data_IF_834773449686
#
_entry.id   IF_834773449686
#
_cell.length_a   1.000
_cell.length_b   1.000
_cell.length_c   1.000
_cell.angle_alpha   90.00
_cell.angle_beta   90.00
_cell.angle_gamma   90.00
#
_symmetry.space_group_name_H-M   'P 1'
#
loop_
_entity.id
_entity.type
_entity.pdbx_description
1 polymer ?
#
# COMPACT_ATOMS: atom_id res chain seq x y z
N UNK A 1 -53.56 -3.20 -40.95
CA UNK A 1 -54.18 -4.44 -41.55
C UNK A 1 -54.23 -6.16 -41.34
N UNK A 2 -55.19 -6.62 -40.02
CA UNK A 2 -55.41 -7.68 -40.52
C UNK A 2 -54.99 -9.45 -40.28
N UNK A 3 -55.07 -10.11 -39.28
CA UNK A 3 -56.08 -10.36 -38.69
C UNK A 3 -55.58 -12.17 -38.00
N UNK A 4 -55.60 -12.45 -36.71
CA UNK A 4 -56.75 -13.38 -36.20
C UNK A 4 -56.64 -14.65 -36.81
N UNK A 5 -56.44 -15.73 -35.60
CA UNK A 5 -57.12 -17.09 -35.27
C UNK A 5 -55.91 -18.09 -34.76
N UNK A 6 -55.67 -18.96 -33.98
CA UNK A 6 -57.40 -19.34 -33.23
C UNK A 6 -56.50 -20.85 -32.48
N UNK A 7 -56.56 -21.14 -31.41
CA UNK A 7 -56.45 -22.27 -31.10
C UNK A 7 -57.74 -23.35 -31.00
N UNK A 8 -57.39 -24.90 -30.79
CA UNK A 8 -57.08 -25.21 -29.06
C UNK A 8 -56.59 -26.39 -28.90
N UNK A 9 -56.58 -26.70 -27.70
CA UNK A 9 -56.42 -27.53 -27.05
C UNK A 9 -56.66 -29.18 -26.62
N UNK A 10 -55.96 -29.90 -25.85
CA UNK A 10 -56.19 -30.94 -25.16
C UNK A 10 -54.91 -31.82 -24.48
N UNK A 11 -54.86 -32.28 -22.77
CA UNK A 11 -55.48 -32.95 -22.58
C UNK A 11 -54.82 -34.09 -22.58
N UNK A 12 -54.14 -34.52 -20.97
CA UNK A 12 -53.64 -35.95 -20.75
C UNK A 12 -52.59 -35.56 -19.70
N UNK A 13 -53.08 -35.83 -17.99
CA UNK A 13 -52.42 -36.41 -17.27
C UNK A 13 -52.55 -37.80 -17.17
N UNK A 14 -51.92 -39.14 -16.08
CA UNK A 14 -50.78 -38.69 -14.98
C UNK A 14 -49.89 -40.12 -15.49
N UNK A 15 -48.63 -39.55 -14.70
CA UNK A 15 -47.91 -41.01 -14.22
C UNK A 15 -46.57 -40.91 -13.24
N UNK A 16 -46.61 -41.30 -12.39
CA UNK A 16 -45.35 -41.05 -11.20
C UNK A 16 -44.29 -41.58 -11.22
N UNK A 17 -43.08 -41.38 -10.98
CA UNK A 17 -42.13 -42.31 -10.55
C UNK A 17 -41.44 -41.28 -9.75
N UNK A 18 -40.92 -41.51 -8.24
CA UNK A 18 -39.77 -41.00 -7.78
C UNK A 18 -38.41 -41.73 -7.83
N UNK A 19 -37.35 -40.32 -7.58
CA UNK A 19 -36.16 -40.72 -7.78
C UNK A 19 -35.51 -39.46 -7.61
N UNK A 20 -34.39 -40.27 -6.26
CA UNK A 20 -33.93 -39.54 -5.15
C UNK A 20 -32.68 -39.07 -5.81
N UNK A 21 -32.37 -37.91 -6.39
CA UNK A 21 -31.02 -37.44 -6.70
C UNK A 21 -30.40 -36.72 -6.04
N UNK A 22 -29.23 -37.36 -5.29
CA UNK A 22 -28.45 -36.77 -4.14
C UNK A 22 -27.95 -35.36 -4.50
N UNK A 23 -27.60 -34.38 -3.58
CA UNK A 23 -27.28 -33.28 -3.91
C UNK A 23 -25.60 -33.44 -3.50
N UNK A 24 -24.98 -33.96 -4.35
CA UNK A 24 -23.59 -33.99 -4.62
C UNK A 24 -22.95 -32.26 -4.78
N UNK A 25 -22.98 -32.26 -3.33
CA UNK A 25 -21.89 -31.14 -2.35
C UNK A 25 -20.27 -31.56 -3.39
N UNK A 26 -20.04 -30.58 -4.16
CA UNK A 26 -18.90 -30.62 -4.73
C UNK A 26 -18.40 -29.91 -4.17
N UNK A 27 -17.30 -30.38 -3.17
CA UNK A 27 -16.47 -29.71 -2.22
C UNK A 27 -15.10 -29.65 -3.21
N UNK A 28 -15.10 -28.33 -4.09
CA UNK A 28 -14.27 -28.18 -4.75
C UNK A 28 -12.78 -28.22 -3.63
N UNK A 29 -12.41 -29.40 -3.68
CA UNK A 29 -10.50 -29.73 -3.28
C UNK A 29 -10.08 -28.69 -3.69
N UNK A 30 -9.68 -27.89 -2.13
CA UNK A 30 -8.62 -26.45 -1.51
C UNK A 30 -7.71 -26.52 -2.40
N UNK A 31 -7.56 -25.76 -3.75
CA UNK A 31 -6.04 -25.70 -4.07
C UNK A 31 -5.25 -25.39 -3.01
N UNK A 32 -3.84 -26.65 -3.21
CA UNK A 32 -2.60 -25.88 -1.74
C UNK A 32 -2.29 -25.14 -1.36
N UNK A 33 -1.78 -24.84 -0.46
CA UNK A 33 -1.27 -23.02 -0.63
C UNK A 33 0.21 -23.18 -1.11
N UNK A 34 0.40 -21.81 -1.87
CA UNK A 34 2.08 -22.29 -2.61
C UNK A 34 3.07 -22.60 -1.77
N UNK A 35 4.18 -23.17 -2.46
CA UNK A 35 5.04 -22.96 -1.46
C UNK A 35 6.55 -22.71 -2.13
N UNK A 36 6.52 -21.79 -3.34
CA UNK A 36 7.41 -21.19 -3.71
C UNK A 36 7.03 -19.85 -4.27
N UNK A 37 6.73 -18.97 -3.46
CA UNK A 37 6.25 -17.45 -3.73
C UNK A 37 7.58 -16.33 -4.06
N UNK A 38 7.80 -15.76 -5.09
CA UNK A 38 8.60 -14.90 -5.09
C UNK A 38 7.95 -13.61 -5.36
N UNK A 39 8.70 -12.71 -4.34
CA UNK A 39 7.86 -10.82 -4.39
C UNK A 39 8.54 -10.14 -5.42
N UNK A 40 8.35 -9.07 -6.36
CA UNK A 40 9.16 -8.18 -7.00
C UNK A 40 9.31 -6.58 -6.81
N UNK A 41 8.09 -6.66 -5.19
CA UNK A 41 8.37 -5.15 -4.82
C UNK A 41 8.33 -5.36 -3.60
N UNK A 42 9.09 -4.41 -2.27
CA UNK A 42 9.25 -3.94 -1.16
C UNK A 42 7.46 -3.96 -0.45
N UNK A 43 6.93 -3.30 -1.38
CA UNK A 43 5.18 -3.32 -0.89
C UNK A 43 4.60 -4.45 -0.69
N UNK A 44 4.77 -5.07 -1.49
CA UNK A 44 4.27 -6.52 -1.10
C UNK A 44 4.85 -7.71 -0.25
N UNK A 45 6.39 -7.48 -0.54
CA UNK A 45 7.57 -8.19 0.58
C UNK A 45 6.71 -8.04 2.16
N UNK A 46 6.74 -6.22 2.21
CA UNK A 46 6.48 -6.16 3.69
C UNK A 46 5.09 -6.70 3.67
N UNK A 47 4.27 -7.53 3.34
CA UNK A 47 2.97 -7.78 3.52
C UNK A 47 3.00 -9.77 3.60
N UNK A 48 3.71 -10.04 3.21
CA UNK A 48 4.14 -11.10 2.72
C UNK A 48 4.85 -12.17 3.92
N UNK A 49 5.71 -11.15 4.37
CA UNK A 49 6.46 -11.50 5.82
C UNK A 49 5.86 -11.54 6.88
N UNK A 50 4.36 -11.22 6.82
CA UNK A 50 3.57 -11.22 8.10
C UNK A 50 2.49 -12.29 7.91
N UNK A 51 2.05 -12.65 6.68
CA UNK A 51 0.73 -13.45 6.46
C UNK A 51 1.70 -14.95 5.70
N UNK A 52 2.78 -14.94 4.95
CA UNK A 52 3.10 -16.52 4.87
C UNK A 52 4.06 -16.89 5.99
N UNK A 53 4.23 -17.99 5.83
CA UNK A 53 5.27 -18.88 6.38
C UNK A 53 6.82 -18.87 5.71
N UNK A 54 7.48 -18.61 6.31
CA UNK A 54 8.68 -18.63 6.11
C UNK A 54 9.50 -18.86 4.88
N UNK A 55 9.21 -20.88 4.93
CA UNK A 55 9.54 -21.81 3.88
C UNK A 55 8.62 -21.52 2.87
N UNK A 56 7.80 -21.07 2.88
CA UNK A 56 6.86 -19.89 1.40
C UNK A 56 7.26 -19.61 0.27
N UNK A 57 8.45 -18.33 1.25
CA UNK A 57 9.00 -17.36 0.49
C UNK A 57 10.30 -17.72 -0.33
N UNK A 58 10.46 -17.84 -1.19
CA UNK A 58 11.18 -18.25 -2.52
C UNK A 58 12.15 -16.99 -2.32
N UNK A 59 12.01 -16.11 -2.71
CA UNK A 59 12.94 -14.94 -2.48
C UNK A 59 11.72 -13.39 -2.57
N UNK A 60 12.32 -12.35 -1.91
CA UNK A 60 11.76 -11.03 -1.77
C UNK A 60 11.98 -10.21 -2.60
N UNK A 61 11.89 -8.88 -3.21
CA UNK A 61 12.80 -7.89 -3.79
C UNK A 61 13.98 -7.53 -3.13
N UNK A 62 14.72 -7.72 -4.01
CA UNK A 62 15.82 -7.30 -3.45
C UNK A 62 15.85 -5.29 -3.02
N UNK A 63 15.33 -4.49 -3.13
CA UNK A 63 14.98 -2.94 -2.23
C UNK A 63 14.16 -3.35 -0.92
N UNK A 64 14.04 -5.09 -0.64
CA UNK A 64 13.28 -4.65 0.89
C UNK A 64 14.56 -4.65 1.81
N UNK A 65 15.92 -4.76 1.23
CA UNK A 65 16.74 -4.81 2.32
C UNK A 65 17.49 -3.38 2.18
N UNK A 66 17.21 -2.22 1.10
CA UNK A 66 17.32 -1.29 1.00
C UNK A 66 16.94 0.16 2.11
N UNK A 67 17.65 0.31 3.41
CA UNK A 67 17.10 0.71 4.62
C UNK A 67 16.38 2.32 4.49
N UNK A 68 16.63 3.18 3.21
CA UNK A 68 16.06 3.71 3.04
C UNK A 68 14.80 4.03 2.49
N UNK A 69 14.38 2.88 2.16
CA UNK A 69 12.97 2.46 1.34
C UNK A 69 12.19 1.26 1.73
N UNK A 70 12.40 0.71 2.67
CA UNK A 70 11.85 -0.93 3.11
C UNK A 70 11.62 -0.55 4.74
N UNK A 71 10.83 -1.03 4.83
CA UNK A 71 10.30 -1.11 6.27
C UNK A 71 10.47 -2.43 7.34
N UNK A 72 11.06 -3.54 6.35
CA UNK A 72 11.29 -4.90 6.71
C UNK A 72 13.03 -5.35 6.62
N UNK A 73 13.77 -4.50 6.36
CA UNK A 73 15.18 -4.57 6.27
C UNK A 73 15.69 -5.86 7.22
N UNK A 74 15.61 -5.82 8.35
CA UNK A 74 16.03 -7.09 9.26
C UNK A 74 15.81 -8.08 9.05
N UNK A 75 14.24 -8.39 8.54
CA UNK A 75 14.17 -9.55 8.06
C UNK A 75 13.98 -10.02 7.25
N UNK A 76 14.44 -8.84 5.87
CA UNK A 76 14.48 -9.19 4.42
C UNK A 76 16.19 -9.81 4.81
N UNK A 77 17.04 -9.28 5.05
CA UNK A 77 18.45 -9.97 5.02
C UNK A 77 18.35 -11.48 5.57
N UNK A 78 17.47 -11.91 6.39
CA UNK A 78 17.43 -12.98 7.12
C UNK A 78 16.82 -14.26 5.77
N UNK A 79 16.15 -13.98 4.50
CA UNK A 79 15.67 -13.91 3.49
C UNK A 79 16.51 -14.25 1.88
N UNK A 80 15.97 -14.92 1.15
CA UNK A 80 16.45 -14.55 -0.37
C UNK A 80 15.94 -13.66 -0.96
N UNK A 81 16.48 -12.96 -1.93
CA UNK A 81 16.13 -11.85 -2.37
C UNK A 81 16.38 -11.96 -3.83
N UNK A 82 15.48 -11.08 -4.86
CA UNK A 82 16.19 -11.18 -6.35
C UNK A 82 16.20 -10.02 -6.79
N UNK A 83 16.64 -9.75 -8.36
CA UNK A 83 16.75 -8.56 -8.40
C UNK A 83 15.55 -8.13 -9.54
N UNK A 84 14.65 -9.30 -9.96
CA UNK A 84 13.79 -9.10 -10.71
C UNK A 84 13.74 -9.36 -11.78
N UNK A 85 14.74 -9.99 -12.61
CA UNK A 85 15.23 -10.53 -14.04
C UNK A 85 14.44 -11.57 -14.20
N UNK A 86 13.72 -11.61 -15.21
CA UNK A 86 12.96 -12.83 -16.24
C UNK A 86 13.61 -14.22 -15.87
N UNK A 87 15.15 -14.08 -15.84
CA UNK A 87 15.66 -15.69 -15.69
C UNK A 87 15.81 -15.64 -14.31
N UNK A 88 16.16 -14.86 -13.32
CA UNK A 88 16.22 -15.32 -11.66
C UNK A 88 15.29 -15.48 -11.57
N UNK A 89 13.52 -15.00 -11.83
CA UNK A 89 12.62 -15.88 -11.49
C UNK A 89 12.00 -17.28 -11.56
N UNK A 90 12.64 -17.35 -13.52
CA UNK A 90 12.56 -18.67 -13.59
C UNK A 90 13.35 -19.62 -13.16
N UNK A 91 14.40 -19.17 -12.65
CA UNK A 91 15.26 -20.46 -11.79
C UNK A 91 14.32 -20.39 -10.18
N UNK A 92 14.14 -19.59 -9.55
CA UNK A 92 13.42 -19.53 -8.41
C UNK A 92 12.01 -20.21 -8.75
N UNK A 93 12.18 -20.71 -10.02
CA UNK A 93 10.32 -21.65 -9.92
C UNK A 93 9.74 -21.12 -9.08
N UNK A 94 8.80 -20.58 -9.05
CA UNK A 94 7.43 -19.93 -8.10
C UNK A 94 5.99 -20.35 -8.64
N UNK A 95 5.59 -21.15 -7.52
CA UNK A 95 4.42 -21.05 -7.85
C UNK A 95 3.18 -20.00 -7.61
N UNK A 96 3.68 -18.85 -7.31
CA UNK A 96 3.02 -17.75 -6.86
C UNK A 96 4.07 -16.36 -6.93
N UNK A 97 3.75 -15.63 -8.06
CA UNK A 97 4.24 -14.75 -8.16
C UNK A 97 3.77 -13.33 -7.97
N UNK A 98 4.30 -12.21 -6.92
CA UNK A 98 3.45 -11.65 -6.67
C UNK A 98 4.47 -9.93 -7.85
N UNK A 99 3.59 -9.43 -8.09
CA UNK A 99 3.79 -8.29 -8.81
C UNK A 99 3.33 -7.08 -8.44
N UNK A 100 4.13 -6.31 -8.67
CA UNK A 100 3.70 -4.61 -8.82
C UNK A 100 4.06 -3.44 -9.75
N UNK A 101 3.93 -2.68 -9.88
CA UNK A 101 3.86 -1.55 -10.50
C UNK A 101 5.30 -1.21 -10.67
N UNK A 102 7.02 -1.60 -9.93
CA UNK A 102 7.79 -1.52 -9.90
C UNK A 102 8.75 -2.58 -11.35
N UNK A 103 7.77 -3.46 -11.83
CA UNK A 103 8.53 -4.19 -12.54
C UNK A 103 7.95 -4.19 -13.96
N UNK A 104 9.20 -3.60 -14.82
CA UNK A 104 9.19 -3.20 -16.23
C UNK A 104 8.18 -4.16 -17.08
N UNK A 105 7.60 -3.57 -17.57
CA UNK A 105 6.62 -4.28 -18.69
C UNK A 105 7.21 -5.17 -19.52
N UNK A 106 8.71 -5.03 -20.12
CA UNK A 106 9.00 -6.20 -20.93
C UNK A 106 9.88 -7.34 -20.14
N UNK A 107 9.70 -7.24 -18.78
CA UNK A 107 9.88 -8.00 -17.92
C UNK A 107 9.12 -9.09 -17.38
N UNK A 108 7.93 -8.44 -16.79
CA UNK A 108 6.37 -9.09 -17.34
C UNK A 108 6.20 -9.61 -18.65
N UNK A 109 6.12 -9.50 -19.94
CA UNK A 109 5.77 -9.69 -21.02
C UNK A 109 6.90 -10.97 -20.76
N UNK A 110 8.17 -10.95 -20.96
CA UNK A 110 8.96 -11.89 -20.92
C UNK A 110 8.89 -13.31 -19.99
N UNK A 111 8.48 -12.95 -18.78
CA UNK A 111 7.69 -13.92 -17.63
C UNK A 111 6.54 -14.62 -18.47
N UNK A 112 5.59 -14.04 -18.60
CA UNK A 112 4.87 -14.64 -19.59
C UNK A 112 4.86 -15.34 -21.16
N UNK A 113 5.71 -14.98 -21.50
CA UNK A 113 6.18 -16.27 -22.99
C UNK A 113 7.05 -17.19 -21.59
N UNK A 114 6.62 -17.23 -20.42
CA UNK A 114 7.59 -18.81 -20.33
C UNK A 114 6.58 -19.31 -19.17
N UNK A 115 5.44 -18.80 -19.73
CA UNK A 115 4.53 -19.45 -18.70
C UNK A 115 4.38 -19.19 -17.16
N UNK A 116 5.04 -17.73 -16.66
CA UNK A 116 4.85 -17.44 -15.49
C UNK A 116 3.81 -16.39 -15.42
N UNK A 117 3.17 -16.16 -15.13
CA UNK A 117 2.03 -15.14 -14.70
C UNK A 117 1.93 -14.68 -13.43
N UNK A 118 2.38 -13.43 -12.94
CA UNK A 118 2.32 -12.62 -12.03
C UNK A 118 0.59 -12.28 -11.71
N UNK A 119 0.47 -12.04 -9.91
CA UNK A 119 -0.61 -11.75 -9.54
C UNK A 119 -0.12 -10.59 -9.66
N UNK A 120 -1.01 -9.50 -10.07
CA UNK A 120 -0.54 -7.73 -10.19
C UNK A 120 -1.16 -7.01 -9.59
N UNK A 121 -0.49 -6.01 -8.62
CA UNK A 121 -0.92 -5.31 -7.24
C UNK A 121 -0.71 -3.70 -7.57
N UNK A 122 -1.53 -3.42 -8.12
CA UNK A 122 -1.09 -1.45 -8.09
C UNK A 122 -0.94 -1.00 -6.88
N UNK A 123 -0.53 0.16 -7.18
CA UNK A 123 -0.22 1.20 -5.56
C UNK A 123 -1.38 1.49 -5.29
N UNK A 124 -1.41 1.39 -4.14
CA UNK A 124 -2.77 1.42 -3.12
C UNK A 124 -3.21 3.31 -3.28
N UNK A 125 -4.05 3.39 -3.69
CA UNK A 125 -3.99 5.01 -3.57
C UNK A 125 -5.16 5.41 -2.15
N UNK A 126 -5.87 4.67 -1.55
CA UNK A 126 -6.66 4.53 -0.59
C UNK A 126 -6.03 3.19 1.14
N UNK A 127 -6.56 4.05 2.34
CA UNK A 127 -6.81 2.69 3.60
C UNK A 127 -7.47 1.39 3.28
N UNK A 128 -8.35 1.56 2.56
CA UNK A 128 -9.26 0.79 2.23
C UNK A 128 -8.59 -0.06 1.08
N UNK A 129 -7.91 0.29 -0.07
CA UNK A 129 -6.75 -0.74 -1.22
C UNK A 129 -6.04 -1.21 -0.17
N UNK A 130 -5.65 -0.31 0.41
CA UNK A 130 -4.18 -1.16 1.21
C UNK A 130 -4.50 -2.09 1.73
N UNK A 131 -5.79 -2.53 2.44
CA UNK A 131 -6.40 -3.38 3.64
C UNK A 131 -6.56 -4.57 2.40
N UNK A 132 -7.52 -4.30 1.16
CA UNK A 132 -7.68 -5.27 0.04
C UNK A 132 -6.60 -5.96 -0.27
N UNK A 133 -5.24 -5.09 -0.41
CA UNK A 133 -4.20 -5.57 -0.66
C UNK A 133 -3.66 -6.64 0.01
N UNK A 134 -3.74 -6.41 1.03
CA UNK A 134 -3.17 -7.24 2.94
C UNK A 134 -4.25 -8.74 2.51
N UNK A 135 -5.45 -8.74 2.21
CA UNK A 135 -6.77 -9.39 2.53
C UNK A 135 -6.02 -10.55 1.41
N UNK A 136 -5.83 -9.70 -0.31
CA UNK A 136 -5.83 -10.83 -0.92
C UNK A 136 -4.06 -11.54 -0.96
N UNK A 137 -3.42 -10.62 -0.66
CA UNK A 137 -2.14 -11.66 -0.62
C UNK A 137 -2.21 -12.22 0.70
N UNK A 138 -2.79 -12.45 1.58
CA UNK A 138 -2.75 -13.40 2.34
C UNK A 138 -3.57 -14.64 2.07
N UNK A 139 -4.90 -14.22 1.39
CA UNK A 139 -5.36 -15.34 0.70
C UNK A 139 -4.51 -16.36 -0.26
N UNK A 140 -4.21 -15.48 -1.20
CA UNK A 140 -2.70 -16.19 -2.17
C UNK A 140 -2.11 -16.81 -1.29
N UNK A 141 -1.33 -16.55 -0.19
CA UNK A 141 -0.64 -17.41 0.41
C UNK A 141 -1.15 -18.53 1.18
N UNK A 142 -2.14 -19.13 1.15
CA UNK A 142 -3.11 -19.61 2.05
C UNK A 142 -3.66 -19.58 3.62
N UNK A 143 -3.06 -18.24 3.83
CA UNK A 143 -3.61 -17.83 5.36
C UNK A 143 -4.37 -16.60 5.51
N UNK A 144 -5.35 -16.25 5.33
CA UNK A 144 -6.85 -15.89 4.82
C UNK A 144 -6.66 -14.81 6.69
N UNK A 145 -6.85 -16.02 7.25
CA UNK A 145 -6.85 -15.37 9.00
C UNK A 145 -5.61 -14.64 9.15
N UNK A 146 -4.69 -15.00 9.34
CA UNK A 146 -3.11 -13.97 9.25
C UNK A 146 -3.53 -12.21 8.54
N UNK A 147 -3.93 -12.55 7.42
CA UNK A 147 -4.38 -11.02 7.09
C UNK A 147 -5.82 -10.16 7.66
N UNK A 148 -6.81 -11.18 8.34
CA UNK A 148 -7.82 -10.46 9.09
C UNK A 148 -7.04 -10.07 10.47
N UNK A 149 -6.00 -10.57 10.96
CA UNK A 149 -5.22 -10.11 12.14
C UNK A 149 -4.48 -8.66 12.02
N UNK A 150 -3.68 -9.23 10.49
CA UNK A 150 -2.92 -7.60 10.31
C UNK A 150 -3.88 -6.64 9.71
N UNK A 151 -4.99 -6.34 9.25
CA UNK A 151 -6.09 -6.05 9.12
C UNK A 151 -6.47 -4.87 10.27
N UNK A 152 -6.90 -5.79 11.15
CA UNK A 152 -7.58 -5.27 12.23
C UNK A 152 -6.04 -4.68 13.20
N UNK A 153 -5.19 -4.71 12.88
CA UNK A 153 -3.92 -4.19 13.69
C UNK A 153 -4.06 -3.10 13.14
N UNK A 154 -3.76 -2.74 11.64
CA UNK A 154 -3.59 -1.61 11.12
C UNK A 154 -5.03 -0.75 11.41
N UNK A 155 -6.33 -0.93 11.43
CA UNK A 155 -7.42 0.06 11.50
C UNK A 155 -7.22 -0.08 13.21
N UNK A 156 -6.78 -0.58 13.84
CA UNK A 156 -6.51 0.30 15.87
C UNK A 156 -5.41 0.61 15.06
N UNK A 157 -4.63 0.84 15.02
CA UNK A 157 -3.51 1.84 14.78
C UNK A 157 -3.41 3.54 14.35
N UNK A 158 -4.50 2.76 12.74
CA UNK A 158 -5.11 4.62 12.60
C UNK A 158 -6.07 4.99 12.78
N UNK A 159 -7.06 4.21 14.03
CA UNK A 159 -8.20 4.30 14.80
C UNK A 159 -7.78 5.65 15.89
N UNK A 160 -6.43 4.84 16.79
CA UNK A 160 -5.39 5.47 17.84
C UNK A 160 -5.47 6.66 17.81
N UNK A 161 -4.54 7.15 16.20
CA UNK A 161 -3.88 8.16 15.71
C UNK A 161 -4.55 9.19 14.80
N UNK A 162 -6.06 9.13 15.45
CA UNK A 162 -7.14 10.03 15.55
C UNK A 162 -6.88 11.12 16.60
N UNK A 163 -6.95 12.29 15.93
CA UNK A 163 -7.55 13.36 17.01
C UNK A 163 -8.65 12.91 17.93
N UNK A 164 -8.56 13.58 18.91
CA UNK A 164 -9.78 13.35 19.90
C UNK A 164 -10.66 14.73 19.50
N UNK A 165 -12.16 14.72 19.76
CA UNK A 165 -12.64 15.60 19.43
C UNK A 165 -12.27 17.13 19.57
N UNK A 166 -12.55 18.10 18.78
CA UNK A 166 -12.07 19.40 19.32
C UNK A 166 -10.69 19.70 19.30
N UNK A 167 -9.85 18.69 18.35
CA UNK A 167 -8.46 19.43 18.93
C UNK A 167 -8.67 20.06 17.21
N UNK A 168 -7.35 21.27 17.40
CA UNK A 168 -7.64 21.46 16.04
C UNK A 168 -6.77 21.31 14.87
N UNK A 169 -7.11 21.61 13.98
CA UNK A 169 -6.43 20.76 12.46
C UNK A 169 -5.20 21.35 12.41
N UNK A 170 -4.48 20.79 12.47
CA UNK A 170 -2.91 21.73 11.78
C UNK A 170 -2.92 21.59 10.15
N UNK A 171 -2.40 22.15 9.77
CA UNK A 171 -1.87 22.24 8.29
C UNK A 171 -0.64 21.43 7.97
N UNK A 172 -0.18 20.39 6.95
CA UNK A 172 0.55 19.60 6.59
C UNK A 172 1.20 19.82 4.96
N UNK A 173 2.50 19.39 5.31
CA UNK A 173 3.18 18.81 4.22
C UNK A 173 3.65 17.82 4.25
N UNK A 174 3.66 16.59 3.38
CA UNK A 174 4.97 15.56 3.07
C UNK A 174 5.73 15.65 2.33
N UNK A 175 7.06 16.25 2.80
CA UNK A 175 7.75 16.98 1.30
C UNK A 175 9.03 15.42 1.41
N UNK A 176 9.01 14.89 0.08
CA UNK A 176 9.75 13.54 -0.31
C UNK A 176 11.27 14.17 -0.59
N UNK A 177 12.40 13.11 -0.77
CA UNK A 177 13.21 13.50 -0.56
C UNK A 177 13.53 13.75 -2.59
N UNK A 178 13.15 14.08 -3.72
CA UNK A 178 12.87 14.57 -4.50
C UNK A 178 12.49 15.97 -4.91
N UNK A 179 11.93 16.39 -3.38
CA UNK A 179 10.70 17.63 -3.44
C UNK A 179 9.48 17.32 -4.23
N UNK A 180 9.11 16.41 -4.12
CA UNK A 180 7.50 15.60 -4.20
C UNK A 180 6.86 15.84 -3.30
N UNK A 181 5.78 16.16 -3.60
CA UNK A 181 4.70 15.76 -2.04
C UNK A 181 2.82 15.66 -3.04
N UNK A 182 2.40 14.99 -2.48
CA UNK A 182 1.38 13.56 -2.46
C UNK A 182 -0.01 15.16 -1.99
N UNK A 183 -0.77 15.21 -2.93
CA UNK A 183 -2.07 16.02 -3.09
C UNK A 183 -3.08 14.83 -3.21
N UNK A 184 -4.35 15.43 -2.84
CA UNK A 184 -5.80 14.60 -3.06
C UNK A 184 -5.76 13.41 -3.98
N UNK A 185 -6.54 12.26 -3.18
CA UNK A 185 -6.63 11.26 -3.73
C UNK A 185 -5.57 9.99 -3.75
N UNK A 186 -4.39 10.21 -3.16
CA UNK A 186 -3.50 9.75 -2.65
C UNK A 186 -3.60 8.81 -1.18
N UNK A 187 -2.58 7.65 -0.77
CA UNK A 187 -2.60 7.50 0.35
C UNK A 187 -2.14 8.11 1.37
N UNK A 188 -1.33 8.70 1.28
CA UNK A 188 -0.58 9.99 2.07
C UNK A 188 -1.60 11.22 2.43
N UNK A 189 -2.70 11.35 1.39
CA UNK A 189 -3.29 12.33 1.60
C UNK A 189 -4.54 12.21 2.72
N UNK A 190 -4.75 10.69 2.70
CA UNK A 190 -5.84 10.31 3.41
C UNK A 190 -5.27 10.02 4.90
N UNK A 191 -4.20 9.50 4.99
CA UNK A 191 -3.10 9.01 6.25
C UNK A 191 -3.28 10.93 7.11
N UNK A 192 -2.96 11.74 6.49
CA UNK A 192 -2.37 12.95 6.95
C UNK A 192 -4.38 13.50 7.53
N UNK A 193 -4.90 13.32 6.67
CA UNK A 193 -6.48 13.60 6.98
C UNK A 193 -7.22 13.06 8.22
N UNK A 194 -6.89 11.50 8.49
CA UNK A 194 -7.20 10.15 9.43
C UNK A 194 -6.62 10.76 11.11
N UNK A 195 -4.64 11.66 10.42
CA UNK A 195 -4.48 11.90 11.74
C UNK A 195 -4.72 13.12 12.42
N UNK A 196 -5.55 14.18 11.80
CA UNK A 196 -5.86 14.95 12.50
C UNK A 196 -5.41 16.21 11.46
N UNK A 197 -4.67 16.54 10.29
CA UNK A 197 -3.96 17.29 9.43
C UNK A 197 -4.47 17.16 7.80
N UNK A 198 -4.55 18.73 7.70
CA UNK A 198 -5.15 19.07 6.67
C UNK A 198 -3.52 19.33 5.00
N UNK A 199 -3.88 17.91 4.21
CA UNK A 199 -2.67 18.78 3.61
C UNK A 199 -3.09 19.42 2.50
N UNK A 200 -1.50 20.32 2.65
CA UNK A 200 -1.46 21.61 2.07
C UNK A 200 -0.66 21.71 0.37
N UNK A 201 -0.56 19.95 0.33
CA UNK A 201 -0.39 19.91 -1.61
C UNK A 201 -1.28 20.79 -2.54
N UNK A 202 -2.63 20.72 -2.14
CA UNK A 202 -3.50 21.37 -3.16
C UNK A 202 -3.64 22.57 -2.94
N UNK A 203 -3.53 22.96 -1.58
CA UNK A 203 -3.50 24.19 -2.07
C UNK A 203 -2.09 25.02 -2.97
N UNK A 204 -0.93 24.36 -2.84
CA UNK A 204 -0.01 24.71 -3.93
C UNK A 204 -0.21 24.49 -5.12
N UNK A 205 -0.77 24.05 -5.52
CA UNK A 205 -1.81 23.93 -7.12
C UNK A 205 -1.50 22.13 -7.33
N UNK A 206 -1.41 21.31 -6.68
CA UNK A 206 -1.01 20.11 -6.76
C UNK A 206 -2.30 18.93 -7.01
N UNK A 207 -2.64 18.13 -7.90
CA UNK A 207 -3.70 17.58 -8.02
C UNK A 207 -3.53 16.01 -8.13
N UNK A 208 -1.75 15.62 -7.63
CA UNK A 208 -1.10 14.40 -7.17
C UNK A 208 -0.33 14.31 -6.80
N UNK A 209 0.56 13.42 -7.39
CA UNK A 209 2.00 13.86 -6.48
C UNK A 209 2.94 14.45 -7.66
N UNK A 210 3.57 15.67 -7.30
CA UNK A 210 3.99 16.47 -7.92
C UNK A 210 5.42 16.77 -7.54
N UNK A 211 5.89 17.66 -8.33
CA UNK A 211 7.03 18.60 -7.06
C UNK A 211 6.68 19.96 -6.81
N UNK A 212 7.03 20.17 -5.35
CA UNK A 212 6.58 21.77 -5.27
C UNK A 212 7.92 22.34 -4.89
N UNK A 213 7.76 23.66 -5.54
CA UNK A 213 8.97 24.83 -5.13
C UNK A 213 8.74 25.26 -4.20
N UNK A 214 10.48 25.49 -3.77
CA UNK A 214 10.39 26.03 -2.38
C UNK A 214 10.01 27.32 -1.99
N UNK A 215 10.11 27.84 -3.02
CA UNK A 215 9.40 29.23 -2.98
C UNK A 215 8.04 29.56 -2.64
N UNK A 216 6.79 28.35 -3.06
CA UNK A 216 5.53 28.37 -2.82
C UNK A 216 5.51 27.94 -1.20
N UNK A 217 6.70 27.01 -0.41
CA UNK A 217 6.56 26.66 0.65
C UNK A 217 6.79 27.54 1.37
N UNK A 218 7.84 28.84 1.02
CA UNK A 218 8.31 29.76 2.03
C UNK A 218 7.58 30.37 2.09
N UNK A 219 6.28 31.17 0.81
CA UNK A 219 5.56 31.91 0.72
C UNK A 219 4.48 31.34 1.74
N UNK A 220 3.91 30.85 1.90
CA UNK A 220 2.68 29.58 2.65
C UNK A 220 3.11 28.85 3.33
N UNK A 221 4.05 28.88 4.42
CA UNK A 221 4.74 27.84 4.99
C UNK A 221 3.21 26.54 5.91
N UNK A 222 3.29 25.01 5.96
CA UNK A 222 2.54 24.76 6.57
C UNK A 222 3.05 24.85 8.15
N UNK A 223 1.98 24.50 9.00
CA UNK A 223 2.07 24.04 10.24
C UNK A 223 3.47 22.90 10.47
N UNK A 224 3.12 21.77 9.79
CA UNK A 224 3.86 20.83 9.93
C UNK A 224 4.54 20.34 8.80
N UNK A 225 5.94 20.84 8.85
CA UNK A 225 6.53 19.89 7.62
C UNK A 225 7.19 18.49 8.18
N UNK A 226 6.76 17.74 7.25
CA UNK A 226 7.07 16.03 6.85
C UNK A 226 8.14 15.69 6.39
N UNK A 227 9.32 15.55 6.91
CA UNK A 227 10.42 14.95 5.84
C UNK A 227 11.13 13.88 6.46
N UNK A 228 11.81 13.22 5.59
CA UNK A 228 12.58 12.33 6.28
C UNK A 228 13.86 11.95 5.07
N UNK A 229 15.14 11.91 5.78
CA UNK A 229 16.24 11.72 4.98
C UNK A 229 16.16 10.34 4.59
N UNK A 230 16.76 9.75 3.39
CA UNK A 230 16.75 8.75 2.39
C UNK A 230 17.86 7.82 3.34
N UNK A 231 19.00 8.91 3.05
CA UNK A 231 20.64 8.04 3.40
C UNK A 231 20.81 8.56 4.51
N UNK A 232 20.84 8.37 5.92
CA UNK A 232 21.88 9.16 7.20
C UNK A 232 23.46 8.69 6.28
N UNK A 233 24.33 10.01 6.23
CA UNK A 233 25.16 10.30 5.63
C UNK A 233 25.36 10.80 4.41
N UNK A 234 24.36 10.86 3.81
CA UNK A 234 24.58 11.54 2.20
C UNK A 234 23.71 11.83 1.86
N UNK A 235 23.65 13.48 2.14
CA UNK A 235 22.81 13.86 1.85
C UNK A 235 21.86 14.18 0.47
N UNK A 236 20.50 13.99 0.46
CA UNK A 236 19.83 14.06 -0.46
C UNK A 236 20.01 15.56 -1.18
N UNK A 237 18.97 15.59 -2.36
CA UNK A 237 18.59 17.00 -2.59
C UNK A 237 17.23 17.64 -1.51
N UNK A 238 16.74 16.64 -1.49
CA UNK A 238 15.37 17.53 0.01
C UNK A 238 16.50 17.81 1.17
N UNK A 239 17.08 16.81 1.70
CA UNK A 239 18.13 17.23 2.39
C UNK A 239 18.89 18.82 2.50
N UNK A 240 19.19 19.32 1.65
CA UNK A 240 19.98 20.69 1.15
C UNK A 240 18.73 21.36 0.63
N UNK A 241 17.72 20.73 0.65
CA UNK A 241 16.21 21.75 0.38
C UNK A 241 15.92 22.54 1.69
N UNK A 242 16.27 21.20 2.68
CA UNK A 242 15.39 21.34 4.06
C UNK A 242 16.57 22.04 4.89
N UNK A 243 17.97 21.91 4.28
CA UNK A 243 18.73 22.65 5.00
C UNK A 243 18.69 24.17 4.64
N UNK A 244 18.07 24.63 3.73
CA UNK A 244 18.38 26.06 3.28
C UNK A 244 17.83 27.04 4.06
N UNK A 245 18.39 28.09 4.17
CA UNK A 245 18.41 29.34 5.36
C UNK A 245 17.30 29.76 5.44
N UNK A 246 16.29 30.08 4.23
CA UNK A 246 15.42 30.38 4.06
C UNK A 246 14.12 29.82 5.10
N UNK A 247 13.97 28.33 5.17
CA UNK A 247 13.40 27.39 5.72
C UNK A 247 13.76 27.63 7.55
N UNK A 248 14.87 27.73 7.50
CA UNK A 248 15.51 27.70 8.68
C UNK A 248 14.62 29.14 9.82
N UNK A 249 14.63 30.18 8.90
CA UNK A 249 13.80 31.52 9.17
C UNK A 249 12.21 31.44 9.62
N UNK A 250 11.66 30.20 9.12
CA UNK A 250 10.29 30.29 9.35
C UNK A 250 10.27 29.09 10.75
N UNK A 251 11.42 28.78 11.50
CA UNK A 251 11.38 27.71 13.09
C UNK A 251 9.90 28.39 13.87
N UNK A 252 9.91 29.49 14.01
CA UNK A 252 9.13 30.31 14.52
C UNK A 252 6.93 30.25 14.53
N UNK A 253 7.25 29.72 12.76
CA UNK A 253 5.78 29.52 12.05
C UNK A 253 5.39 28.21 11.63
N UNK A 254 6.68 27.25 11.44
CA UNK A 254 6.56 26.37 10.80
C UNK A 254 7.57 25.17 11.13
N UNK A 255 7.05 24.18 12.15
CA UNK A 255 7.80 23.10 12.59
C UNK A 255 8.11 21.93 11.91
N UNK A 256 9.27 21.27 11.59
CA UNK A 256 9.90 20.19 11.53
C UNK A 256 9.55 18.75 12.01
N UNK A 257 8.93 18.27 11.53
CA UNK A 257 8.82 16.59 11.78
C UNK A 257 9.46 15.46 10.90
N UNK A 258 10.14 14.70 11.44
CA UNK A 258 10.70 13.49 10.63
C UNK A 258 9.76 12.45 10.52
N UNK A 259 9.30 12.18 9.03
CA UNK A 259 8.37 11.33 8.56
C UNK A 259 9.62 10.74 7.39
N UNK A 260 9.75 9.68 7.57
CA UNK A 260 11.10 8.53 6.94
C UNK A 260 10.19 7.93 5.46
N UNK A 261 10.83 7.95 4.68
CA UNK A 261 10.46 7.83 2.86
C UNK A 261 10.08 6.49 3.03
N UNK A 262 10.44 5.62 3.93
CA UNK A 262 9.56 4.23 4.00
C UNK A 262 8.38 4.11 4.31
N UNK A 263 7.58 5.48 4.74
CA UNK A 263 6.16 5.47 5.71
C UNK A 263 5.32 5.95 4.70
N UNK A 264 6.17 6.49 3.40
CA UNK A 264 5.40 7.33 2.15
C UNK A 264 4.90 6.08 0.80
N UNK A 265 5.79 5.58 0.69
CA UNK A 265 5.96 4.39 -0.67
C UNK A 265 5.00 3.08 -0.60
N UNK A 266 4.64 2.98 0.37
CA UNK A 266 3.63 1.57 0.47
C UNK A 266 2.52 1.84 1.33
N UNK A 267 1.52 0.88 1.09
CA UNK A 267 0.43 0.73 1.98
C UNK A 267 0.77 -1.03 2.99
N UNK A 268 -0.17 -1.60 3.58
CA UNK A 268 -0.10 -2.46 4.53
C UNK A 268 0.38 -2.19 5.94
N UNK A 269 1.17 -3.58 6.52
CA UNK A 269 1.97 -2.85 7.86
C UNK A 269 2.42 -1.64 7.80
N UNK A 270 3.53 -1.08 6.62
CA UNK A 270 3.61 0.59 7.70
C UNK A 270 2.78 1.65 8.19
N UNK A 271 1.64 1.41 7.31
CA UNK A 271 0.51 2.44 8.11
C UNK A 271 0.42 2.07 9.30
N UNK A 272 0.83 1.10 9.93
CA UNK A 272 0.87 1.12 11.62
C UNK A 272 1.67 2.02 12.56
N UNK A 273 2.97 2.16 11.95
CA UNK A 273 4.27 3.05 11.79
C UNK A 273 3.21 4.57 11.58
N UNK A 274 3.57 4.41 10.40
CA UNK A 274 3.14 5.72 9.35
C UNK A 274 1.94 6.91 10.42
N UNK A 275 1.07 5.92 10.86
CA UNK A 275 -0.14 6.69 11.74
C UNK A 275 0.17 7.22 13.56
N UNK A 276 1.63 6.31 13.83
CA UNK A 276 2.05 6.52 15.21
C UNK A 276 2.73 8.27 15.16
N UNK A 277 3.60 7.41 13.92
CA UNK A 277 4.59 9.16 13.72
C UNK A 277 3.84 10.57 13.37
N UNK A 278 2.58 10.30 12.28
CA UNK A 278 1.91 11.82 12.19
C UNK A 278 1.26 11.97 13.40
N UNK A 279 0.66 10.84 14.33
CA UNK A 279 0.48 11.39 15.32
C UNK A 279 1.29 12.61 16.53
N UNK A 280 2.68 11.91 16.65
CA UNK A 280 3.21 12.57 17.72
C UNK A 280 3.04 13.79 16.85
N UNK A 281 3.77 13.47 15.90
CA UNK A 281 4.11 14.92 14.95
C UNK A 281 2.96 15.87 15.49
N UNK A 282 1.98 15.60 14.98
CA UNK A 282 0.96 16.42 15.18
C UNK A 282 1.14 17.41 16.80
N UNK A 283 1.06 16.00 17.83
CA UNK A 283 0.87 16.07 19.05
C UNK A 283 2.20 16.82 19.71
N UNK A 284 3.07 17.25 19.09
CA UNK A 284 4.24 17.53 19.15
C UNK A 284 4.20 19.26 19.04
N UNK A 285 3.53 19.02 17.69
CA UNK A 285 3.22 20.66 16.80
C UNK A 285 2.49 21.23 17.87
N UNK A 286 1.14 20.93 18.93
CA UNK A 286 0.18 21.58 19.26
C UNK A 286 1.23 22.02 20.50
N UNK A 287 1.14 21.17 21.13
CA UNK A 287 2.89 21.48 22.89
C UNK A 287 3.45 22.48 22.37
N UNK A 288 4.19 22.48 21.17
CA UNK A 288 4.61 24.21 21.28
C UNK A 288 4.19 25.18 20.68
N UNK A 289 2.48 25.42 21.13
CA UNK A 289 2.10 26.75 20.53
C UNK A 289 1.20 26.94 21.86
N UNK A 290 1.20 26.53 22.59
CA UNK A 290 1.21 26.53 24.34
C UNK A 290 2.04 27.71 24.64
#
# INVERSE_FOLDING_TARGET
PGGLGGGPRGGGRPGGGGGGGGAGGGGGAATPPPQRIVSLTPCLDAILVRVADRRQIAALSHYSREPGGSSIVEIARALPVTYGSAEEVMTLRPDLLLDGNLTPPATRAALARMGIHGEEFPAPDTVADSLAQVARVARLAGHPERGETLIAAIRAAIAAAAPSPGTPRLTALVFQANGFASAEGTLVDEMLRRTGFINMAPRYGLTRTANVPLEVVIADPPDVLLAGQLHPGAPSWADRVLAHPALARLSGRMRRAVFPQRLMNCGGPVLIEAARTLAAARDDALRGRE
#
